data_IF_013966542105
#
_entry.id   IF_013966542105
#
_cell.length_a   1.000
_cell.length_b   1.000
_cell.length_c   1.000
_cell.angle_alpha   90.00
_cell.angle_beta   90.00
_cell.angle_gamma   90.00
#
_symmetry.space_group_name_H-M   'P 1'
#
loop_
_entity.id
_entity.type
_entity.pdbx_description
1 polymer ?
#
# COMPACT_ATOMS: atom_id res chain seq x y z
N UNK A 1 4.11 15.48 20.14
CA UNK A 1 3.90 14.36 20.73
C UNK A 1 3.95 13.23 19.56
N UNK A 2 4.12 12.06 19.46
CA UNK A 2 4.94 11.36 18.20
C UNK A 2 3.04 10.29 18.57
N UNK A 3 2.80 10.32 17.03
CA UNK A 3 1.54 9.37 16.75
C UNK A 3 1.92 7.71 17.73
N UNK A 4 0.98 7.06 18.97
CA UNK A 4 1.22 6.50 19.17
C UNK A 4 0.53 4.95 18.70
N UNK A 5 -0.31 5.29 17.50
CA UNK A 5 -0.51 4.39 16.46
C UNK A 5 0.59 3.50 15.52
N UNK A 6 1.71 4.73 15.61
CA UNK A 6 2.71 4.06 14.45
C UNK A 6 3.36 2.53 15.57
N UNK A 7 4.44 3.47 16.41
CA UNK A 7 4.88 1.93 16.81
C UNK A 7 3.98 0.49 17.12
N UNK A 8 2.67 0.82 17.56
CA UNK A 8 1.78 -0.48 17.40
C UNK A 8 1.59 -1.11 16.29
N UNK A 9 1.25 -0.33 14.88
CA UNK A 9 1.27 -0.75 14.17
C UNK A 9 2.60 -1.42 13.44
N UNK A 10 3.64 -1.46 13.79
CA UNK A 10 4.96 -1.58 13.02
C UNK A 10 4.66 -3.14 14.31
N UNK A 11 4.62 -3.19 15.75
CA UNK A 11 4.21 -4.46 16.32
C UNK A 11 3.49 -5.02 15.25
N UNK A 12 2.38 -5.32 14.79
CA UNK A 12 1.29 -5.88 14.31
C UNK A 12 1.78 -6.23 13.06
N UNK A 13 2.77 -5.24 12.30
CA UNK A 13 3.67 -6.06 11.22
C UNK A 13 4.43 -6.84 11.28
N UNK A 14 4.89 -7.04 12.60
CA UNK A 14 5.99 -7.92 12.93
C UNK A 14 5.57 -8.69 13.64
N UNK A 15 4.10 -9.04 13.99
CA UNK A 15 3.46 -9.99 14.56
C UNK A 15 3.05 -10.65 13.20
N UNK A 16 2.62 -10.37 12.25
CA UNK A 16 1.94 -11.26 11.00
C UNK A 16 2.81 -11.39 9.82
N UNK A 17 4.08 -11.02 10.46
CA UNK A 17 5.18 -11.91 9.64
C UNK A 17 5.67 -13.14 10.62
N UNK A 18 6.11 -13.02 11.61
CA UNK A 18 6.30 -14.00 12.78
C UNK A 18 5.18 -15.15 13.16
N UNK A 19 3.69 -14.98 12.80
CA UNK A 19 2.79 -15.80 12.69
C UNK A 19 2.37 -16.67 11.22
N UNK A 20 3.38 -16.27 10.20
CA UNK A 20 3.61 -16.96 9.40
C UNK A 20 4.51 -17.76 9.54
N UNK A 21 6.05 -17.54 9.72
CA UNK A 21 6.83 -18.20 10.02
C UNK A 21 7.21 -18.87 11.40
N UNK A 22 6.46 -18.76 12.23
CA UNK A 22 6.93 -19.37 13.41
C UNK A 22 6.73 -21.01 13.26
N UNK A 23 7.68 -21.43 13.80
CA UNK A 23 7.79 -23.06 13.86
C UNK A 23 7.83 -23.53 15.35
N UNK A 24 7.87 -22.57 16.83
CA UNK A 24 7.82 -22.89 18.17
C UNK A 24 6.52 -23.59 18.42
N UNK A 25 6.45 -24.51 19.72
CA UNK A 25 6.16 -25.08 20.36
C UNK A 25 4.35 -24.90 20.32
N UNK A 26 3.16 -26.05 20.23
CA UNK A 26 2.09 -25.62 20.51
C UNK A 26 1.53 -24.50 22.27
N UNK A 27 2.40 -25.09 23.11
CA UNK A 27 2.22 -23.80 24.04
C UNK A 27 2.43 -22.64 24.03
N UNK A 28 3.91 -22.19 23.40
CA UNK A 28 4.41 -21.30 23.17
C UNK A 28 3.34 -20.16 21.96
N UNK A 29 2.64 -20.99 21.28
CA UNK A 29 1.38 -20.50 20.53
C UNK A 29 0.12 -20.36 21.59
N UNK A 30 -0.30 -20.49 21.97
CA UNK A 30 -0.88 -20.41 23.36
C UNK A 30 -0.89 -19.38 24.45
N UNK A 31 0.43 -18.99 24.55
CA UNK A 31 1.10 -17.91 25.11
C UNK A 31 0.72 -16.65 24.29
N UNK A 32 1.13 -17.29 23.23
CA UNK A 32 0.97 -15.38 22.33
C UNK A 32 -0.19 -15.08 21.94
N UNK A 33 -1.33 -16.35 21.87
CA UNK A 33 -2.58 -16.28 21.77
C UNK A 33 -3.34 -15.31 22.55
N UNK A 34 -2.54 -15.41 23.65
CA UNK A 34 -3.65 -14.89 24.96
C UNK A 34 -2.61 -13.54 24.74
N UNK A 35 -1.88 -13.08 24.63
CA UNK A 35 -1.07 -11.78 24.58
C UNK A 35 -2.14 -10.90 23.32
N UNK A 36 -2.43 -11.37 22.39
CA UNK A 36 -3.00 -11.21 21.29
C UNK A 36 -4.05 -10.79 21.46
N UNK A 37 -5.19 -11.74 22.40
CA UNK A 37 -6.38 -11.30 23.24
C UNK A 37 -6.58 -10.52 23.92
N UNK A 38 -5.27 -10.51 24.76
CA UNK A 38 -5.45 -9.40 25.71
C UNK A 38 -5.23 -7.92 25.43
N UNK A 39 -4.75 -8.18 24.35
CA UNK A 39 -4.47 -6.42 23.37
C UNK A 39 -5.45 -6.56 23.20
N UNK A 40 -6.26 -7.12 21.88
CA UNK A 40 -7.95 -7.20 21.80
C UNK A 40 -8.64 -6.28 22.43
N UNK A 41 -9.04 -6.97 23.95
CA UNK A 41 -9.76 -6.34 24.76
C UNK A 41 -9.10 -5.24 25.25
N UNK A 42 -7.76 -4.50 24.94
CA UNK A 42 -7.46 -3.12 25.54
C UNK A 42 -8.12 -2.08 24.71
N UNK A 43 -7.86 -2.61 22.89
CA UNK A 43 -8.11 -1.49 22.13
C UNK A 43 -9.98 -1.90 21.63
N UNK A 44 -10.58 -2.77 22.25
CA UNK A 44 -11.89 -3.31 21.80
C UNK A 44 -12.90 -2.50 22.98
N UNK A 45 -12.25 -1.51 23.68
CA UNK A 45 -13.12 -0.44 24.89
C UNK A 45 -13.66 0.31 24.14
N UNK A 46 -13.32 0.90 22.92
CA UNK A 46 -13.56 1.84 22.03
C UNK A 46 -13.64 1.56 20.90
N UNK A 47 -14.15 1.13 19.89
CA UNK A 47 -14.38 1.59 18.43
C UNK A 47 -14.94 2.46 17.85
N UNK A 48 -14.45 2.73 16.65
CA UNK A 48 -15.66 3.45 15.68
C UNK A 48 -16.43 2.25 15.34
N UNK A 49 -18.23 3.20 14.72
CA UNK A 49 -18.91 2.31 13.93
C UNK A 49 -17.98 2.31 12.50
N UNK A 50 -18.00 0.89 12.01
CA UNK A 50 -17.73 1.08 9.68
C UNK A 50 -15.87 1.46 9.74
N UNK A 51 -16.41 1.79 9.19
CA UNK A 51 -15.04 2.78 8.40
C UNK A 51 -14.27 3.84 8.36
N UNK A 52 -13.09 3.56 8.85
CA UNK A 52 -12.13 4.83 9.02
C UNK A 52 -12.31 5.93 8.34
N UNK A 53 -12.67 5.79 7.08
CA UNK A 53 -12.51 6.47 5.89
C UNK A 53 -11.62 7.60 5.76
N UNK A 54 -11.77 9.02 5.43
CA UNK A 54 -10.59 10.16 5.27
C UNK A 54 -10.92 11.19 6.31
N UNK A 55 -10.10 11.15 7.07
CA UNK A 55 -10.31 12.35 8.21
C UNK A 55 -9.08 13.23 7.80
N UNK A 56 -9.08 14.41 8.28
CA UNK A 56 -8.34 15.68 8.42
C UNK A 56 -7.75 16.11 9.32
N UNK A 57 -6.28 16.04 9.41
CA UNK A 57 -5.43 15.92 10.80
C UNK A 57 -5.54 17.46 11.43
N UNK A 58 -4.93 17.81 12.36
CA UNK A 58 -5.00 19.26 12.76
C UNK A 58 -4.26 20.13 11.92
N UNK A 59 -3.28 19.38 11.21
CA UNK A 59 -2.42 20.31 10.54
C UNK A 59 -3.14 20.57 9.10
N UNK A 60 -4.33 20.37 8.97
CA UNK A 60 -5.05 20.13 7.47
C UNK A 60 -4.44 19.21 6.76
N UNK A 61 -3.82 18.47 7.11
CA UNK A 61 -4.06 17.09 5.76
C UNK A 61 -4.63 16.01 6.02
N UNK A 62 -4.84 15.66 4.47
CA UNK A 62 -5.76 14.21 4.42
C UNK A 62 -5.06 12.76 5.05
N UNK A 63 -5.52 12.27 5.83
CA UNK A 63 -5.21 11.06 6.84
C UNK A 63 -5.62 9.71 6.35
N UNK A 64 -5.57 9.09 5.10
CA UNK A 64 -6.26 8.05 4.87
C UNK A 64 -5.35 7.20 5.85
N UNK A 65 -5.54 6.63 7.56
CA UNK A 65 -5.24 6.19 8.18
C UNK A 65 -5.37 4.61 7.92
N UNK A 66 -6.48 4.26 7.47
CA UNK A 66 -6.71 2.64 7.23
C UNK A 66 -6.81 2.10 5.55
N UNK A 67 -6.74 3.01 4.94
CA UNK A 67 -5.81 2.87 3.67
C UNK A 67 -4.90 1.70 3.47
N UNK A 68 -5.14 0.82 2.68
CA UNK A 68 -4.27 -0.80 2.71
C UNK A 68 -2.93 -0.63 1.63
N UNK A 69 -2.73 0.90 1.29
CA UNK A 69 -1.33 0.63 0.93
C UNK A 69 -0.33 2.20 1.92
N UNK A 70 -1.43 2.85 1.88
CA UNK A 70 -0.64 4.62 2.95
C UNK A 70 -1.09 4.34 4.22
N UNK A 71 -2.03 3.82 4.63
CA UNK A 71 -2.71 3.85 5.69
C UNK A 71 -1.69 3.66 7.11
N UNK A 72 -1.29 4.24 7.67
CA UNK A 72 -0.31 3.98 8.97
C UNK A 72 -0.85 3.57 10.16
N UNK A 73 -1.87 3.19 9.85
CA UNK A 73 -3.17 2.34 11.16
C UNK A 73 -3.20 1.03 10.13
N UNK A 74 -2.86 0.67 9.45
CA UNK A 74 -3.13 -0.96 8.69
C UNK A 74 -1.76 -1.42 8.67
N UNK A 75 -2.03 -2.67 9.04
CA UNK A 75 -0.75 -3.21 8.79
C UNK A 75 -0.68 -4.45 7.99
N UNK A 76 -1.39 -4.25 7.12
CA UNK A 76 -1.61 -5.04 6.20
C UNK A 76 -0.74 -4.22 4.51
N UNK A 77 -0.78 -2.65 4.93
CA UNK A 77 -0.42 -1.84 4.29
C UNK A 77 1.14 -2.10 3.52
N UNK A 78 1.50 -2.38 3.02
CA UNK A 78 2.93 -2.87 2.61
C UNK A 78 3.85 -0.64 3.24
N UNK A 79 5.01 -0.94 3.92
CA UNK A 79 5.53 0.05 3.84
C UNK A 79 5.94 1.34 2.93
N UNK A 80 5.16 1.33 2.37
CA UNK A 80 5.58 2.68 0.78
C UNK A 80 5.77 3.87 1.45
N UNK A 81 6.59 4.57 1.16
CA UNK A 81 7.13 6.20 1.20
C UNK A 81 6.93 6.45 -0.69
N UNK A 82 5.88 6.97 -1.01
CA UNK A 82 5.93 7.84 -2.23
C UNK A 82 6.63 8.83 -2.84
N UNK A 83 7.72 9.35 -3.67
CA UNK A 83 8.50 9.95 -3.75
C UNK A 83 8.31 10.35 -5.33
N UNK A 84 8.28 11.95 -5.11
CA UNK A 84 8.05 12.53 -6.19
C UNK A 84 9.34 13.56 -6.81
N UNK A 85 9.75 13.40 -7.90
CA UNK A 85 10.59 13.76 -8.25
C UNK A 85 10.53 15.33 -9.53
N UNK A 86 11.35 16.13 -9.78
CA UNK A 86 11.22 17.44 -10.62
C UNK A 86 10.71 16.85 -12.29
N UNK A 87 10.61 16.02 -12.09
CA UNK A 87 10.45 15.57 -13.89
C UNK A 87 8.83 14.97 -14.21
N UNK A 88 8.20 14.45 -12.66
CA UNK A 88 6.93 14.21 -12.33
C UNK A 88 7.12 12.62 -12.47
N UNK A 89 8.24 11.88 -12.42
CA UNK A 89 8.08 10.56 -12.22
C UNK A 89 7.76 10.49 -10.46
N UNK A 90 6.99 9.61 -10.35
CA UNK A 90 6.30 8.81 -9.29
C UNK A 90 7.02 7.90 -8.79
N UNK A 91 8.07 7.25 -7.73
CA UNK A 91 8.39 5.84 -7.56
C UNK A 91 8.28 5.81 -5.91
N UNK A 92 8.46 4.80 -5.25
CA UNK A 92 8.84 3.49 -3.73
C UNK A 92 10.08 2.75 -4.11
N UNK A 93 10.71 2.64 -3.06
CA UNK A 93 11.23 1.55 -2.69
C UNK A 93 10.20 0.49 -1.81
N UNK A 94 10.33 -0.36 -1.60
CA UNK A 94 9.73 -1.34 -0.55
C UNK A 94 10.09 -2.64 -0.30
N UNK A 95 10.12 -3.15 0.50
CA UNK A 95 10.49 -4.37 1.36
C UNK A 95 9.27 -5.19 1.58
N UNK A 96 9.30 -6.36 0.54
CA UNK A 96 8.18 -7.34 0.29
C UNK A 96 8.62 -8.70 0.99
N UNK A 97 8.02 -8.81 2.34
CA UNK A 97 8.33 -10.08 3.23
C UNK A 97 7.37 -11.14 2.80
N UNK A 98 7.35 -12.47 3.63
CA UNK A 98 6.26 -13.33 3.71
C UNK A 98 4.59 -13.04 3.63
N UNK A 99 4.08 -11.90 4.42
CA UNK A 99 2.91 -11.34 4.29
C UNK A 99 2.14 -10.84 2.77
N UNK A 100 3.16 -10.94 2.21
CA UNK A 100 3.04 -10.33 0.79
C UNK A 100 2.82 -11.48 -0.58
N UNK A 101 3.53 -12.89 0.16
CA UNK A 101 3.37 -13.92 -0.41
C UNK A 101 2.74 -14.37 -1.17
N UNK A 102 2.45 -14.66 -2.27
CA UNK A 102 2.11 -15.62 -3.04
C UNK A 102 2.26 -17.00 -3.83
N UNK A 103 3.11 -17.37 -5.22
CA UNK A 103 3.86 -18.25 -5.38
C UNK A 103 4.92 -18.28 -4.03
N UNK A 104 5.63 -19.82 -3.71
CA UNK A 104 6.99 -19.64 -2.93
C UNK A 104 7.70 -18.85 -3.78
N UNK A 105 8.08 -17.92 -2.35
CA UNK A 105 9.39 -16.80 -2.82
C UNK A 105 8.79 -15.89 -3.66
N UNK A 106 7.80 -15.25 -4.21
CA UNK A 106 7.44 -14.29 -4.97
C UNK A 106 6.30 -13.64 -4.62
N UNK A 107 6.16 -12.51 -4.88
CA UNK A 107 4.95 -11.30 -4.51
C UNK A 107 4.16 -11.75 -5.06
N UNK A 108 2.68 -11.72 -4.42
CA UNK A 108 1.33 -12.19 -5.15
C UNK A 108 1.17 -10.95 -6.46
N UNK A 109 0.87 -11.57 -7.34
CA UNK A 109 0.62 -10.82 -8.45
C UNK A 109 -0.60 -9.63 -8.14
N UNK A 110 -1.38 -9.76 -7.26
CA UNK A 110 -2.03 -9.22 -6.96
C UNK A 110 -2.13 -7.90 -5.78
N UNK A 111 -0.87 -7.98 -5.07
CA UNK A 111 -0.01 -7.18 -4.27
C UNK A 111 0.68 -6.14 -5.27
N UNK A 112 1.55 -6.91 -6.24
CA UNK A 112 1.63 -5.90 -7.60
C UNK A 112 1.23 -5.23 -8.39
N UNK A 113 -0.21 -5.42 -8.29
CA UNK A 113 -1.16 -5.04 -8.79
C UNK A 113 -1.38 -3.62 -8.10
N UNK A 114 -1.86 -3.91 -6.90
CA UNK A 114 -2.38 -3.15 -5.71
C UNK A 114 -0.98 -1.71 -5.64
N UNK A 115 0.03 -2.15 -5.63
CA UNK A 115 1.25 -1.22 -5.48
C UNK A 115 1.29 -0.34 -7.00
N UNK A 116 0.88 -1.22 -8.13
CA UNK A 116 1.43 0.00 -9.33
C UNK A 116 -0.34 0.64 -9.39
N UNK A 117 -1.66 0.27 -8.87
CA UNK A 117 -2.80 1.28 -9.19
C UNK A 117 -2.80 2.74 -8.40
N UNK A 118 -2.04 2.42 -7.01
CA UNK A 118 -1.43 3.45 -6.38
C UNK A 118 -0.65 4.53 -7.21
N UNK A 119 0.55 3.80 -7.31
CA UNK A 119 1.64 4.73 -7.90
C UNK A 119 0.83 5.68 -9.08
N UNK A 120 0.52 4.62 -10.11
CA UNK A 120 -0.01 5.37 -11.36
C UNK A 120 -1.42 6.43 -11.03
N UNK A 121 -2.26 6.11 -10.09
CA UNK A 121 -3.12 7.19 -9.76
C UNK A 121 -2.40 8.72 -8.77
N UNK A 122 -1.22 7.63 -8.02
CA UNK A 122 -0.54 9.62 -8.01
C UNK A 122 -0.16 9.87 -8.66
N UNK A 123 0.57 9.25 -10.05
CA UNK A 123 0.94 10.83 -11.00
C UNK A 123 -0.32 11.69 -11.68
N UNK A 124 -1.30 11.03 -11.33
CA UNK A 124 -2.75 11.12 -12.00
C UNK A 124 -3.45 12.31 -11.46
N UNK A 125 -2.89 12.41 -9.49
CA UNK A 125 -3.99 13.10 -8.47
C UNK A 125 -2.69 14.75 -8.87
N UNK A 126 -4.03 15.88 -8.93
CA UNK A 126 -3.98 17.55 -8.88
C UNK A 126 -4.06 17.96 -7.77
N UNK A 127 -3.58 19.07 -6.96
CA UNK A 127 -4.54 19.91 -6.04
C UNK A 127 -5.79 20.20 -6.20
N UNK A 128 -6.45 19.99 -7.34
CA UNK A 128 -7.58 20.56 -7.98
C UNK A 128 -8.60 19.60 -7.64
N UNK A 129 -8.58 18.34 -7.52
CA UNK A 129 -9.26 17.02 -7.22
C UNK A 129 -8.49 15.57 -7.27
N UNK A 130 -9.12 14.78 -7.06
CA UNK A 130 -8.69 13.34 -6.69
C UNK A 130 -9.08 12.71 -8.60
N UNK A 131 -8.39 12.03 -8.87
CA UNK A 131 -8.29 10.85 -10.41
C UNK A 131 -8.79 9.42 -10.03
N UNK A 132 -10.00 9.07 -10.55
CA UNK A 132 -10.17 7.64 -10.27
C UNK A 132 -9.89 6.57 -11.72
N UNK A 133 -8.91 5.48 -11.02
CA UNK A 133 -8.51 4.26 -11.62
C UNK A 133 -9.96 4.11 -12.46
N UNK A 134 -10.03 4.44 -13.92
CA UNK A 134 -10.83 3.89 -14.83
C UNK A 134 -10.34 2.54 -15.40
N UNK A 135 -9.06 2.33 -16.11
CA UNK A 135 -8.92 1.19 -16.31
C UNK A 135 -7.15 0.32 -16.17
N UNK A 136 -6.93 -0.55 -15.74
CA UNK A 136 -5.93 -0.92 -15.05
C UNK A 136 -5.60 -2.49 -16.13
N UNK A 137 -4.36 -2.23 -16.81
CA UNK A 137 -3.73 -3.32 -17.58
C UNK A 137 -2.23 -3.23 -17.00
N UNK A 138 -2.05 -4.97 -16.15
CA UNK A 138 -1.00 -5.56 -16.30
C UNK A 138 0.00 -5.98 -17.19
N UNK A 139 0.73 -6.52 -16.99
CA UNK A 139 1.79 -7.33 -17.40
C UNK A 139 2.69 -7.94 -16.78
N UNK A 140 2.68 -8.99 -16.31
CA UNK A 140 3.73 -9.75 -15.41
C UNK A 140 4.73 -10.57 -16.36
N UNK A 141 6.06 -9.62 -16.68
CA UNK A 141 6.83 -10.15 -17.68
C UNK A 141 7.55 -10.76 -16.58
N UNK A 142 7.78 -11.30 -15.74
CA UNK A 142 8.82 -12.21 -15.05
C UNK A 142 8.52 -12.17 -13.42
N UNK A 143 8.39 -13.74 -12.93
CA UNK A 143 8.38 -13.57 -10.98
C UNK A 143 8.90 -12.24 -10.76
N UNK A 144 7.88 -11.74 -9.17
CA UNK A 144 8.60 -10.82 -8.92
C UNK A 144 9.08 -11.37 -7.13
N UNK A 145 10.30 -11.76 -7.01
CA UNK A 145 10.50 -12.37 -5.60
C UNK A 145 10.37 -11.22 -4.27
N UNK A 146 9.93 -12.10 -3.44
CA UNK A 146 9.86 -11.13 -1.88
C UNK A 146 11.44 -10.53 -1.86
N UNK A 147 11.38 -9.70 -0.89
CA UNK A 147 12.46 -8.46 -0.50
C UNK A 147 12.21 -7.53 -0.94
N UNK A 148 13.25 -6.41 -1.28
CA UNK A 148 13.56 -5.30 -2.15
C UNK A 148 12.88 -5.11 -3.12
N UNK A 149 12.35 -4.33 -3.47
CA UNK A 149 11.40 -3.99 -4.61
C UNK A 149 11.83 -2.50 -5.15
N UNK A 150 11.57 -1.69 -6.24
CA UNK A 150 11.08 -0.52 -6.61
C UNK A 150 10.21 -0.33 -6.95
N UNK A 151 9.28 0.16 -6.94
CA UNK A 151 8.04 0.42 -8.23
C UNK A 151 8.11 2.03 -8.99
N UNK A 152 8.02 2.49 -9.96
CA UNK A 152 7.70 3.87 -10.26
C UNK A 152 6.80 3.62 -11.53
N UNK A 153 6.31 5.04 -11.83
CA UNK A 153 4.90 5.22 -12.31
C UNK A 153 5.17 6.98 -13.16
N UNK A 154 4.87 6.92 -14.16
CA UNK A 154 4.90 8.50 -15.01
C UNK A 154 3.62 8.38 -16.08
N UNK A 155 3.43 10.23 -16.09
CA UNK A 155 2.48 9.75 -17.06
C UNK A 155 2.80 9.87 -18.99
N UNK A 156 2.09 8.98 -19.38
CA UNK A 156 2.60 9.54 -20.18
C UNK A 156 2.05 10.37 -21.95
N UNK A 157 0.38 10.92 -21.30
CA UNK A 157 -0.07 11.81 -21.49
C UNK A 157 -1.47 11.72 -20.96
N UNK A 158 -1.77 13.39 -21.69
CA UNK A 158 -3.49 13.84 -20.61
C UNK A 158 -4.47 13.97 -21.79
N UNK A 159 -5.41 13.19 -22.04
CA UNK A 159 -6.49 13.83 -23.23
C UNK A 159 -7.97 14.37 -22.85
N UNK A 160 -8.15 15.25 -21.70
CA UNK A 160 -9.36 16.14 -21.69
C UNK A 160 -9.19 15.69 -20.23
N UNK A 161 -10.62 14.75 -19.92
CA UNK A 161 -10.27 14.90 -18.34
C UNK A 161 -9.53 13.55 -17.91
N UNK A 162 -8.98 12.69 -18.97
CA UNK A 162 -8.45 11.25 -19.04
C UNK A 162 -6.54 11.49 -18.79
N UNK A 163 -6.12 11.12 -17.60
CA UNK A 163 -4.84 11.13 -17.58
C UNK A 163 -3.88 9.21 -17.69
N UNK A 164 -3.44 9.22 -18.53
CA UNK A 164 -2.76 8.20 -19.27
C UNK A 164 -1.71 7.71 -18.55
N UNK A 165 -1.16 6.83 -18.24
CA UNK A 165 0.12 6.36 -16.88
C UNK A 165 0.75 5.40 -17.04
N UNK A 166 1.86 5.23 -17.17
CA UNK A 166 3.10 4.16 -17.67
C UNK A 166 3.27 3.80 -16.12
N UNK A 167 3.81 2.20 -15.50
CA UNK A 167 4.62 2.49 -14.75
C UNK A 167 4.57 0.71 -14.52
N UNK A 168 5.93 0.65 -13.29
CA UNK A 168 6.80 -0.62 -13.56
C UNK A 168 7.13 -1.26 -12.10
N UNK A 169 6.85 -2.16 -11.69
CA UNK A 169 8.23 -3.20 -10.61
C UNK A 169 9.38 -3.53 -11.40
N UNK A 170 10.53 -2.74 -10.28
CA UNK A 170 11.71 -3.81 -11.01
C UNK A 170 12.45 -4.07 -9.68
N UNK A 171 12.92 -5.34 -9.78
CA UNK A 171 13.99 -6.35 -9.14
C UNK A 171 15.46 -6.12 -9.84
N UNK A 172 16.33 -5.22 -8.54
CA UNK A 172 17.74 -5.33 -9.50
C UNK A 172 17.85 -5.00 -10.63
N UNK A 173 17.06 -3.76 -11.16
CA UNK A 173 16.95 -3.22 -11.93
C UNK A 173 16.23 -3.63 -13.60
N UNK A 174 16.09 -4.95 -13.11
CA UNK A 174 15.27 -5.80 -14.23
C UNK A 174 13.60 -5.39 -13.75
N UNK A 175 12.73 -4.86 -14.79
CA UNK A 175 11.31 -5.55 -14.69
C UNK A 175 11.03 -6.50 -14.65
N UNK A 176 9.93 -7.12 -13.70
CA UNK A 176 9.17 -7.66 -13.70
C UNK A 176 7.82 -7.97 -13.11
N UNK A 177 7.02 -6.57 -13.33
CA UNK A 177 5.85 -6.21 -13.76
C UNK A 177 5.47 -4.72 -14.85
N UNK A 178 4.86 -4.84 -15.28
CA UNK A 178 4.58 -3.68 -16.17
C UNK A 178 2.84 -3.04 -16.13
N UNK A 179 2.62 -2.07 -16.39
CA UNK A 179 1.41 -1.47 -16.12
C UNK A 179 1.12 -0.11 -16.97
N UNK A 180 0.01 -0.47 -17.21
CA UNK A 180 -0.82 1.01 -18.19
C UNK A 180 -2.47 1.52 -17.13
N UNK A 181 -2.09 2.40 -17.27
CA UNK A 181 -3.86 3.14 -16.38
C UNK A 181 -4.20 4.54 -17.25
N UNK A 182 -5.46 4.28 -17.00
CA UNK A 182 -6.60 5.49 -17.59
C UNK A 182 -7.08 5.83 -16.59
N UNK A 183 -7.09 7.24 -15.80
CA UNK A 183 -7.26 8.10 -14.54
C UNK A 183 -8.21 8.72 -15.19
N UNK A 184 -9.48 8.81 -14.64
CA UNK A 184 -10.53 10.13 -14.69
C UNK A 184 -10.72 10.79 -13.56
N UNK A 185 -10.77 12.21 -14.27
CA UNK A 185 -11.00 13.02 -12.86
C UNK A 185 -12.81 13.32 -13.37
N UNK A 186 -13.33 14.07 -12.17
CA UNK A 186 -14.63 13.75 -12.13
C UNK A 186 -15.01 15.03 -12.94
N UNK A 187 -16.09 15.83 -13.75
CA UNK A 187 -16.50 16.20 -13.86
C UNK A 187 -17.28 17.53 -12.62
N UNK A 188 -17.02 18.61 -12.21
CA UNK A 188 -17.20 19.42 -11.92
C UNK A 188 -19.02 19.39 -11.92
N UNK A 189 -20.04 19.22 -10.86
CA UNK A 189 -21.39 19.57 -10.84
C UNK A 189 -21.33 20.58 -11.57
N UNK A 190 -22.36 20.67 -12.67
CA UNK A 190 -22.65 22.20 -13.15
C UNK A 190 -23.54 22.53 -12.34
#
# INVERSE_FOLDING_TARGET
MSDPHGPLTEAVRSLIDAVIRTEVDPDRIGAAHAHVAAALEILGERMIPGSFGVRVTPDGRSAPCGNVLIGQRNAIAPPLTVDRDADGLVSTEVDLGAAYEGPVGHVHGGVCSLILDHLLGATAHRPDGPAFTGTLQLRYVRPTPLGRLRAEAWVEHESGRKTYARGRILCAGETTVEAQGVFIRPSSPG
#
